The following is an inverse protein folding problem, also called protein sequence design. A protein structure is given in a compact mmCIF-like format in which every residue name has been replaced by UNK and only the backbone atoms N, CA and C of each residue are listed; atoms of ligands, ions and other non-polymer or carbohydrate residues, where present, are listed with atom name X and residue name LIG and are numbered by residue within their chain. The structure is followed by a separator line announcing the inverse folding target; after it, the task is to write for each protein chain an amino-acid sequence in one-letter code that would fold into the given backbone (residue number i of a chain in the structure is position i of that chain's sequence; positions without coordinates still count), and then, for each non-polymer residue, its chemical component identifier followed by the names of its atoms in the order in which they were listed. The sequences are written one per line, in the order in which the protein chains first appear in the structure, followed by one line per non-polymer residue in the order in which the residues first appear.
data_IF_767833990281
#
_entry.id   IF_767833990281
#
_cell.length_a   1.000
_cell.length_b   1.000
_cell.length_c   1.000
_cell.angle_alpha   90.00
_cell.angle_beta   90.00
_cell.angle_gamma   90.00
#
_symmetry.space_group_name_H-M   'P 1'
#
loop_
_entity.id
_entity.type
_entity.pdbx_description
1 polymer ?
#
# COMPACT_ATOMS: atom_id res chain seq x y z
N UNK A 1 -0.80 -1.60 -5.97
CA UNK A 1 -0.87 -0.41 -5.04
C UNK A 1 0.20 -0.32 -4.44
N UNK A 2 0.98 -1.12 -3.37
CA UNK A 2 1.60 -0.41 -2.41
C UNK A 2 2.84 -0.12 -2.83
N UNK A 3 3.59 -0.87 -3.50
CA UNK A 3 4.47 -1.37 -4.34
C UNK A 3 4.86 -0.91 -5.90
N UNK A 4 3.82 -0.15 -6.92
CA UNK A 4 3.31 -0.03 -8.00
C UNK A 4 4.03 -0.81 -8.73
N UNK A 5 4.39 -2.45 -8.32
CA UNK A 5 4.41 -3.73 -9.71
C UNK A 5 3.40 -4.92 -8.54
N UNK A 6 3.37 -5.59 -9.67
CA UNK A 6 2.61 -6.80 -9.32
C UNK A 6 3.82 -8.37 -9.56
N UNK A 7 5.14 -7.50 -9.71
CA UNK A 7 6.27 -8.06 -9.97
C UNK A 7 6.63 -8.79 -8.18
N UNK A 8 7.27 -9.99 -7.83
CA UNK A 8 7.75 -10.08 -6.91
C UNK A 8 9.55 -10.97 -6.65
N UNK A 9 10.44 -9.61 -6.28
CA UNK A 9 12.11 -10.02 -6.40
C UNK A 9 12.05 -11.53 -6.33
N UNK A 10 12.45 -12.35 -7.05
CA UNK A 10 13.18 -13.38 -6.71
C UNK A 10 14.02 -14.60 -5.31
N UNK A 11 14.46 -13.27 -4.89
CA UNK A 11 14.96 -13.48 -3.71
C UNK A 11 13.82 -13.05 -2.55
N UNK A 12 12.66 -12.88 -3.15
CA UNK A 12 11.44 -12.78 -2.20
C UNK A 12 11.58 -11.51 -1.35
N UNK A 13 10.02 -11.34 -0.90
CA UNK A 13 10.03 -9.99 0.41
C UNK A 13 11.13 -9.19 0.83
N UNK A 14 11.80 -9.71 1.21
CA UNK A 14 12.94 -9.81 1.98
C UNK A 14 14.43 -8.58 0.92
N UNK A 15 14.06 -9.15 0.10
CA UNK A 15 14.99 -8.35 -1.01
C UNK A 15 13.96 -7.10 -1.84
N UNK A 16 12.83 -6.86 -1.62
CA UNK A 16 11.97 -5.39 -2.25
C UNK A 16 13.15 -4.30 -1.92
N UNK A 17 13.31 -3.61 -2.83
CA UNK A 17 13.23 -2.42 -2.92
C UNK A 17 12.93 -0.97 -3.48
N UNK A 18 13.36 -0.25 -2.95
CA UNK A 18 12.51 1.09 -3.47
C UNK A 18 13.01 1.84 -4.25
N UNK A 19 12.91 3.16 -4.40
CA UNK A 19 13.57 4.16 -5.33
C UNK A 19 14.79 4.72 -4.42
N UNK A 20 15.86 4.26 -3.39
CA UNK A 20 17.00 4.77 -2.89
C UNK A 20 17.56 3.22 -2.39
N UNK A 21 17.51 1.88 -2.97
CA UNK A 21 17.55 0.71 -2.41
C UNK A 21 16.89 -0.12 -1.99
N UNK A 22 17.71 -1.27 -1.01
CA UNK A 22 17.08 -2.18 -0.60
C UNK A 22 15.61 -1.43 0.51
N UNK A 23 14.31 -1.57 0.89
CA UNK A 23 13.47 -1.43 1.27
C UNK A 23 12.57 -2.39 1.35
N UNK A 24 12.02 -2.65 2.63
CA UNK A 24 11.00 -3.17 2.95
C UNK A 24 9.60 -2.93 3.19
N UNK A 25 8.39 -3.67 3.09
CA UNK A 25 7.29 -3.44 3.10
C UNK A 25 6.67 -2.89 4.66
N UNK A 26 6.24 -1.88 4.52
CA UNK A 26 5.85 -0.96 5.89
C UNK A 26 4.41 -0.66 6.21
N UNK A 27 3.76 -0.64 7.00
CA UNK A 27 2.72 0.02 7.61
C UNK A 27 2.84 0.77 8.60
N UNK A 28 2.34 2.28 7.97
CA UNK A 28 2.53 3.47 9.17
C UNK A 28 0.89 3.70 9.39
N UNK A 29 1.37 3.92 11.12
CA UNK A 29 -0.83 4.65 11.30
C UNK A 29 -0.24 5.94 10.85
N UNK A 30 -1.76 6.19 10.21
CA UNK A 30 -1.51 8.23 9.78
C UNK A 30 -2.88 8.08 9.84
N UNK A 31 -3.43 9.21 9.39
CA UNK A 31 -4.73 10.28 8.97
C UNK A 31 -5.86 9.91 9.97
N UNK A 32 -7.09 10.21 9.66
CA UNK A 32 -7.98 10.20 10.29
C UNK A 32 -8.62 9.21 10.11
N UNK A 33 -9.75 8.35 10.81
CA UNK A 33 -10.81 7.73 10.75
C UNK A 33 -11.51 7.44 9.15
N UNK A 34 -11.86 8.86 9.15
CA UNK A 34 -12.56 8.99 7.50
C UNK A 34 -11.68 9.11 5.91
N UNK A 35 -10.68 9.11 6.55
CA UNK A 35 -9.44 9.13 5.33
C UNK A 35 -9.37 7.56 4.70
N UNK A 36 -9.05 7.39 3.70
CA UNK A 36 -8.64 6.21 2.73
C UNK A 36 -6.97 5.87 2.60
N UNK A 37 -6.83 4.60 2.90
CA UNK A 37 -5.50 4.16 3.13
C UNK A 37 -4.46 4.45 2.30
N UNK A 38 -3.22 4.81 2.04
CA UNK A 38 -2.46 5.96 1.39
C UNK A 38 -1.36 4.94 0.70
N UNK A 39 -0.51 4.42 -0.49
CA UNK A 39 0.66 4.15 -0.47
C UNK A 39 1.71 5.28 -1.10
N UNK A 40 2.77 4.98 -0.65
CA UNK A 40 4.26 5.48 -1.03
C UNK A 40 4.88 4.52 -1.73
N UNK A 41 4.91 4.25 -3.23
CA UNK A 41 5.63 3.08 -3.82
C UNK A 41 6.60 3.31 -3.99
N UNK A 42 7.27 4.69 -4.16
CA UNK A 42 9.12 4.75 -4.19
C UNK A 42 9.46 4.15 -2.71
N UNK A 43 8.76 3.94 -1.37
CA UNK A 43 9.25 3.20 -0.32
C UNK A 43 8.73 2.20 0.20
N UNK A 44 7.83 1.39 -0.52
CA UNK A 44 7.09 -0.05 -0.19
C UNK A 44 6.40 0.24 1.04
N UNK A 45 5.18 1.99 1.23
CA UNK A 45 4.87 2.22 2.52
C UNK A 45 3.15 2.29 2.25
N UNK A 46 2.66 1.80 3.05
CA UNK A 46 1.14 1.59 3.59
C UNK A 46 0.97 2.55 4.97
N UNK A 47 0.41 3.94 4.70
CA UNK A 47 0.23 4.48 5.56
C UNK A 47 -1.60 4.56 5.69
N UNK A 48 -2.17 3.69 7.17
CA UNK A 48 -3.09 3.10 7.02
C UNK A 48 -3.76 3.93 8.61
N UNK A 49 -5.18 4.10 8.14
CA UNK A 49 -5.65 4.93 8.99
C UNK A 49 -6.16 4.23 10.42
N UNK A 50 -6.31 4.56 11.69
CA UNK A 50 -6.71 3.31 12.32
C UNK A 50 -7.90 3.39 12.93
N UNK A 51 -8.28 2.57 11.73
CA UNK A 51 -9.94 1.86 11.79
C UNK A 51 -10.32 1.01 13.12
N UNK A 52 -11.22 1.40 13.32
CA UNK A 52 -12.26 0.64 14.52
C UNK A 52 -12.17 -0.71 14.62
N UNK A 53 -12.72 -1.08 13.52
CA UNK A 53 -13.08 -2.38 12.70
C UNK A 53 -12.07 -2.82 11.65
N UNK A 54 -12.34 -4.50 11.63
CA UNK A 54 -11.56 -5.10 10.57
C UNK A 54 -12.36 -4.98 9.65
N UNK A 55 -13.92 -4.97 9.22
CA UNK A 55 -14.71 -4.56 8.25
C UNK A 55 -14.52 -2.87 7.56
N UNK A 56 -14.03 -1.96 8.85
CA UNK A 56 -14.22 -0.60 7.88
C UNK A 56 -12.46 -0.89 7.51
N UNK A 57 -12.30 -1.82 8.22
CA UNK A 57 -10.25 -1.57 7.68
C UNK A 57 -10.19 -2.48 5.86
N UNK A 58 -11.47 -3.39 5.91
CA UNK A 58 -11.43 -4.08 4.55
C UNK A 58 -11.86 -3.43 3.55
N UNK A 59 -13.35 -2.42 3.80
CA UNK A 59 -14.09 -2.04 2.93
C UNK A 59 -13.21 -0.76 2.12
N UNK A 60 -12.51 0.13 3.24
CA UNK A 60 -11.68 0.92 2.73
C UNK A 60 -10.65 0.66 2.26
N UNK A 61 -9.86 -0.57 2.58
CA UNK A 61 -8.32 -1.09 1.55
C UNK A 61 -8.47 -1.25 0.56
N UNK A 62 -10.12 -2.16 0.45
CA UNK A 62 -10.41 -2.77 -1.03
C UNK A 62 -10.38 -1.61 -2.13
N UNK A 63 -11.57 -0.44 -1.60
CA UNK A 63 -11.70 0.98 -2.58
C UNK A 63 -10.39 1.47 -2.59
N UNK A 64 -9.25 1.82 -1.90
CA UNK A 64 -8.02 2.09 -2.33
C UNK A 64 -7.35 1.50 -3.36
N UNK A 65 -7.31 0.19 -3.12
CA UNK A 65 -6.58 -0.72 -4.11
C UNK A 65 -7.33 -0.62 -5.75
N UNK A 66 -8.46 -0.96 -5.74
CA UNK A 66 -9.56 -0.86 -6.89
C UNK A 66 -9.36 0.22 -7.51
N UNK A 67 -9.57 1.68 -7.10
CA UNK A 67 -9.62 2.92 -7.57
C UNK A 67 -8.23 3.19 -7.97
N UNK A 68 -7.14 2.73 -7.74
CA UNK A 68 -5.82 2.54 -7.96
C UNK A 68 -5.61 1.91 -9.39
N UNK A 69 -5.93 0.81 -9.54
CA UNK A 69 -6.30 -0.08 -10.49
C UNK A 69 -6.67 0.42 -11.74
N UNK A 70 -7.62 1.42 -11.60
CA UNK A 70 -8.18 1.82 -12.92
C UNK A 70 -7.25 2.74 -13.77
N UNK A 71 -6.54 3.57 -12.85
CA UNK A 71 -5.74 4.24 -13.52
C UNK A 71 -4.20 3.72 -14.65
N UNK A 72 -4.24 2.49 -14.46
CA UNK A 72 -3.25 1.77 -15.33
C UNK A 72 -4.09 0.87 -16.64
N UNK A 73 -4.31 1.26 -17.52
CA UNK A 73 -5.54 0.53 -18.13
C UNK A 73 -5.69 1.85 -19.48
N UNK A 74 -4.79 2.51 -19.72
CA UNK A 74 -4.43 3.27 -21.44
C UNK A 74 -3.08 3.45 -21.91
#
# INVERSE_FOLDING_TARGET
FVTGTSSIPYEGFASLRGSNGPRRFCVEKWGKITALPRAHTCFNRLDLPPYPSFSMLYEKLLTAVEETSTFGLE
#
